data_IF_719062847287
#
_entry.id   IF_719062847287
#
_cell.length_a   1.000
_cell.length_b   1.000
_cell.length_c   1.000
_cell.angle_alpha   90.00
_cell.angle_beta   90.00
_cell.angle_gamma   90.00
#
_symmetry.space_group_name_H-M   'P 1'
#
loop_
_entity.id
_entity.type
_entity.pdbx_description
1 polymer ?
#
# COMPACT_ATOMS: atom_id res chain seq x y z
N UNK A 1 11.20 3.59 -34.95
CA UNK A 1 9.55 3.45 -34.22
C UNK A 1 8.95 1.87 -33.71
N UNK A 2 9.49 1.03 -34.25
CA UNK A 2 9.51 -0.41 -33.48
C UNK A 2 9.94 -0.60 -32.35
N UNK A 3 11.39 -0.04 -32.17
CA UNK A 3 12.31 -0.32 -31.36
C UNK A 3 11.49 0.72 -29.98
N UNK A 4 11.48 1.63 -30.51
CA UNK A 4 11.12 2.79 -29.20
C UNK A 4 9.99 2.52 -29.01
N UNK A 5 9.09 1.87 -29.75
CA UNK A 5 7.73 1.10 -28.96
C UNK A 5 7.64 -0.30 -28.06
N UNK A 6 8.79 -0.75 -28.13
CA UNK A 6 8.92 -1.91 -26.93
C UNK A 6 9.71 -1.39 -25.83
N UNK A 7 10.68 -0.38 -26.46
CA UNK A 7 11.04 0.16 -24.68
C UNK A 7 10.35 0.92 -24.05
N UNK A 8 9.71 2.34 -24.84
CA UNK A 8 8.47 2.66 -24.15
C UNK A 8 7.34 1.48 -23.60
N UNK A 9 7.13 0.61 -23.94
CA UNK A 9 6.48 -0.40 -23.13
C UNK A 9 7.27 -1.62 -22.00
N UNK A 10 8.17 -1.86 -22.27
CA UNK A 10 9.07 -2.47 -20.98
C UNK A 10 9.07 -1.31 -20.12
N UNK A 11 9.68 0.21 -19.99
CA UNK A 11 9.67 1.39 -19.17
C UNK A 11 8.20 1.44 -18.34
N UNK A 12 7.03 1.12 -19.01
CA UNK A 12 6.03 1.61 -17.97
C UNK A 12 5.33 0.69 -17.95
N UNK A 13 5.82 -0.74 -17.90
CA UNK A 13 5.84 -1.69 -16.67
C UNK A 13 6.55 -2.00 -15.60
N UNK A 14 8.06 -1.33 -16.10
CA UNK A 14 8.81 -1.09 -14.80
C UNK A 14 8.06 0.01 -13.67
N UNK A 15 7.62 0.90 -14.36
CA UNK A 15 7.38 2.25 -13.30
C UNK A 15 5.51 1.38 -12.71
N UNK A 16 4.50 0.57 -13.45
CA UNK A 16 3.74 0.06 -12.50
C UNK A 16 4.45 -1.12 -12.02
N UNK A 17 5.64 -1.26 -11.22
CA UNK A 17 5.80 -2.56 -10.15
C UNK A 17 6.45 -1.98 -9.44
N UNK A 18 6.88 -0.45 -9.69
CA UNK A 18 7.76 0.40 -8.98
C UNK A 18 6.40 1.00 -8.26
N UNK A 19 5.12 1.56 -8.84
CA UNK A 19 3.93 1.54 -8.63
C UNK A 19 3.27 1.20 -7.03
N UNK A 20 3.68 0.18 -7.35
CA UNK A 20 3.10 -1.35 -6.70
C UNK A 20 3.70 -0.96 -4.59
N UNK A 21 4.43 -0.68 -4.72
CA UNK A 21 5.94 -0.30 -3.63
C UNK A 21 5.95 0.79 -3.34
N UNK A 22 5.67 1.99 -4.42
CA UNK A 22 5.69 3.43 -4.27
C UNK A 22 3.92 4.37 -4.46
N UNK A 23 2.67 4.09 -3.68
CA UNK A 23 1.64 4.78 -3.94
C UNK A 23 1.19 5.86 -4.94
N UNK A 24 2.36 6.62 -4.55
CA UNK A 24 2.58 8.30 -5.41
C UNK A 24 2.43 8.03 -6.70
N UNK A 25 3.17 7.02 -6.91
CA UNK A 25 3.55 7.36 -8.87
C UNK A 25 2.25 6.56 -9.40
N UNK A 26 1.27 5.96 -9.30
CA UNK A 26 0.44 5.52 -9.61
C UNK A 26 0.19 6.78 -10.30
N UNK A 27 -0.15 7.83 -10.15
CA UNK A 27 -0.55 9.42 -11.02
C UNK A 27 0.32 9.41 -12.40
N UNK A 28 1.52 8.71 -12.14
CA UNK A 28 2.41 8.81 -13.33
C UNK A 28 2.18 7.90 -13.98
N UNK A 29 1.46 6.69 -13.77
CA UNK A 29 1.01 5.60 -14.50
C UNK A 29 0.15 5.47 -15.25
N UNK A 30 -1.17 6.64 -14.58
CA UNK A 30 -2.07 6.76 -14.90
C UNK A 30 -1.83 7.44 -16.58
N UNK A 31 -0.76 8.79 -16.04
CA UNK A 31 -0.86 9.60 -17.08
C UNK A 31 0.29 8.95 -18.43
N UNK A 32 0.51 8.34 -18.15
CA UNK A 32 1.63 7.39 -19.30
C UNK A 32 1.36 6.40 -19.85
N UNK A 33 -0.22 6.08 -19.33
CA UNK A 33 -1.42 4.75 -20.04
C UNK A 33 -1.88 5.96 -20.66
N UNK A 34 -2.26 6.70 -20.46
CA UNK A 34 -3.29 7.70 -21.17
C UNK A 34 -3.00 8.49 -22.23
N UNK A 35 -1.32 8.75 -22.16
CA UNK A 35 -0.56 9.20 -23.28
C UNK A 35 -0.11 8.10 -24.67
N UNK A 36 0.20 7.11 -23.76
CA UNK A 36 0.49 5.75 -24.80
C UNK A 36 -1.00 5.25 -25.75
N UNK A 37 -2.27 5.61 -24.98
CA UNK A 37 -3.57 4.85 -25.24
C UNK A 37 -4.25 6.42 -26.36
N UNK A 38 -3.72 7.53 -26.14
CA UNK A 38 -4.37 8.81 -26.14
C UNK A 38 -5.77 9.13 -25.84
N UNK A 39 -5.97 9.06 -24.60
CA UNK A 39 -6.86 8.93 -23.39
C UNK A 39 -6.60 10.16 -23.07
N UNK A 40 -7.21 11.22 -22.03
CA UNK A 40 -7.99 12.33 -21.48
C UNK A 40 -7.30 12.20 -20.14
N UNK A 41 -7.45 11.02 -19.85
CA UNK A 41 -6.93 11.12 -18.35
C UNK A 41 -7.28 9.40 -17.37
N UNK A 42 -7.37 8.94 -16.50
CA UNK A 42 -7.27 7.87 -16.07
C UNK A 42 -7.32 8.21 -14.38
N UNK A 43 -8.30 6.81 -13.86
CA UNK A 43 -8.33 7.01 -12.19
C UNK A 43 -8.07 5.17 -11.80
N UNK A 44 -7.12 5.15 -10.45
CA UNK A 44 -8.08 3.68 -10.04
C UNK A 44 -8.25 4.00 -9.05
N UNK A 45 -9.13 3.39 -8.49
CA UNK A 45 -9.86 3.37 -7.24
C UNK A 45 -9.55 1.91 -6.29
N UNK A 46 -9.36 2.04 -5.17
CA UNK A 46 -9.58 1.35 -3.99
C UNK A 46 -10.78 1.20 -3.73
N UNK A 47 -11.80 0.25 -3.15
CA UNK A 47 -13.15 0.87 -2.77
C UNK A 47 -13.07 -0.88 -2.16
N UNK A 48 -14.48 -0.68 -1.34
CA UNK A 48 -15.21 -1.77 -0.37
C UNK A 48 -16.86 -1.48 -1.19
N UNK A 49 -16.98 -2.69 -2.17
CA UNK A 49 -18.52 -2.64 -3.09
C UNK A 49 -19.46 -2.85 -1.68
N UNK A 50 -19.36 -3.42 -0.74
CA UNK A 50 -20.32 -4.14 0.19
C UNK A 50 -20.45 -2.88 1.24
N UNK A 51 -19.81 -1.89 1.25
CA UNK A 51 -20.03 -0.64 2.29
C UNK A 51 -19.73 -0.09 1.36
N UNK A 52 -20.27 -0.08 0.06
CA UNK A 52 -20.24 1.19 -0.74
C UNK A 52 -18.96 2.49 -0.03
N UNK A 53 -18.05 1.63 -0.22
CA UNK A 53 -16.58 2.94 0.51
C UNK A 53 -15.65 2.79 -0.50
N UNK A 54 -15.33 4.44 -0.84
CA UNK A 54 -13.81 4.62 -1.43
C UNK A 54 -12.70 4.54 -0.52
N UNK A 55 -11.81 3.52 -0.37
CA UNK A 55 -10.87 3.29 0.61
C UNK A 55 -9.49 3.88 -0.05
N UNK A 56 -9.26 4.14 -1.32
CA UNK A 56 -8.18 4.97 -2.01
C UNK A 56 -8.44 5.44 -3.38
N UNK A 57 -7.68 6.59 -4.14
CA UNK A 57 -8.00 6.58 -5.18
C UNK A 57 -6.19 7.51 -5.61
N UNK A 58 -5.63 7.22 -7.10
CA UNK A 58 -5.03 7.79 -7.64
C UNK A 58 -5.26 8.32 -9.12
N UNK A 59 -5.25 9.60 -9.65
CA UNK A 59 -5.91 10.42 -10.63
C UNK A 59 -4.48 10.35 -11.73
N UNK A 60 -4.77 10.50 -12.80
CA UNK A 60 -3.87 10.88 -13.72
C UNK A 60 -5.21 11.96 -15.17
N UNK A 61 -4.22 13.47 -15.02
CA UNK A 61 -5.07 14.40 -15.83
C UNK A 61 -6.85 14.28 -15.02
N UNK A 62 -6.82 14.17 -14.30
CA UNK A 62 -8.85 14.49 -13.56
C UNK A 62 -8.90 14.96 -12.71
N UNK A 63 -10.01 15.77 -12.86
CA UNK A 63 -10.33 16.68 -11.89
C UNK A 63 -10.32 16.01 -10.39
N UNK A 64 -9.85 16.33 -9.10
CA UNK A 64 -10.16 16.00 -8.07
C UNK A 64 -11.28 16.24 -7.40
N UNK A 65 -12.00 17.08 -7.38
CA UNK A 65 -13.52 17.74 -6.76
C UNK A 65 -14.45 17.01 -7.74
N UNK A 66 -14.62 16.85 -9.24
CA UNK A 66 -15.22 15.39 -9.68
C UNK A 66 -15.29 14.34 -8.56
N UNK A 67 -14.04 13.98 -9.11
CA UNK A 67 -14.00 12.55 -8.08
C UNK A 67 -14.41 12.56 -6.72
N UNK A 68 -14.25 13.42 -5.85
CA UNK A 68 -14.97 13.65 -4.64
C UNK A 68 -16.07 13.61 -5.19
N UNK A 69 -16.75 14.80 -5.61
CA UNK A 69 -18.17 14.40 -6.23
C UNK A 69 -18.69 12.84 -6.34
N UNK A 70 -18.00 11.83 -7.24
CA UNK A 70 -18.27 10.68 -7.53
C UNK A 70 -18.12 9.94 -6.41
N UNK A 71 -17.29 10.03 -5.34
CA UNK A 71 -17.36 9.33 -4.18
C UNK A 71 -18.42 9.54 -2.97
N UNK A 72 -18.81 10.83 -2.91
CA UNK A 72 -20.06 11.28 -1.45
C UNK A 72 -21.78 10.81 -2.53
N UNK A 73 -21.43 11.11 -3.81
CA UNK A 73 -23.04 10.97 -4.50
C UNK A 73 -23.00 10.04 -5.71
N UNK A 74 -22.09 9.52 -6.46
CA UNK A 74 -22.70 8.76 -7.39
C UNK A 74 -21.51 7.24 -7.45
N UNK A 75 -21.18 6.97 -6.06
CA UNK A 75 -20.43 5.82 -6.48
C UNK A 75 -21.30 4.55 -6.30
N UNK A 76 -22.69 4.58 -6.46
CA UNK A 76 -23.71 3.37 -7.24
C UNK A 76 -24.38 4.65 -8.11
N UNK A 77 -23.94 4.25 -9.50
CA UNK A 77 -24.00 4.50 -11.02
C UNK A 77 -24.50 3.40 -12.04
N UNK A 78 -24.65 3.69 -13.35
CA UNK A 78 -24.81 2.83 -13.89
C UNK A 78 -23.41 1.46 -14.32
N UNK A 79 -22.44 2.62 -14.32
CA UNK A 79 -21.06 1.86 -15.12
C UNK A 79 -20.72 1.60 -13.83
N UNK A 80 -20.41 1.66 -12.54
CA UNK A 80 -19.82 0.32 -11.50
C UNK A 80 -21.01 -0.61 -11.17
N UNK A 81 -22.01 -0.11 -11.18
CA UNK A 81 -22.98 -1.58 -10.75
C UNK A 81 -22.39 -2.73 -12.02
N UNK A 82 -22.49 -2.45 -13.32
CA UNK A 82 -22.22 -3.41 -14.25
C UNK A 82 -20.69 -3.14 -14.31
N UNK A 83 -19.81 -2.46 -14.37
CA UNK A 83 -18.62 -3.08 -13.80
C UNK A 83 -18.00 -4.00 -12.38
N UNK A 84 -18.82 -4.40 -11.43
CA UNK A 84 -18.32 -4.69 -10.39
C UNK A 84 -19.20 -6.31 -10.94
N UNK A 85 -19.79 -6.47 -11.49
CA UNK A 85 -20.36 -7.70 -11.82
C UNK A 85 -19.46 -8.75 -12.88
N UNK A 86 -18.15 -8.10 -13.35
CA UNK A 86 -17.41 -8.42 -14.34
C UNK A 86 -16.31 -9.17 -13.77
N UNK A 87 -16.04 -10.20 -14.49
CA UNK A 87 -14.64 -10.78 -13.94
C UNK A 87 -13.79 -10.33 -14.10
N UNK A 88 -12.95 -9.94 -13.15
CA UNK A 88 -11.15 -9.34 -13.20
C UNK A 88 -10.58 -9.84 -14.39
N UNK A 89 -9.90 -8.31 -14.82
CA UNK A 89 -9.01 -7.97 -15.91
C UNK A 89 -10.28 -8.14 -17.38
N UNK A 90 -11.30 -7.94 -16.99
CA UNK A 90 -12.48 -8.33 -18.42
C UNK A 90 -12.53 -6.40 -18.76
N UNK A 91 -12.08 -5.95 -19.99
CA UNK A 91 -12.01 -4.40 -20.34
C UNK A 91 -13.17 -4.56 -20.54
N UNK A 92 -14.08 -3.55 -20.03
CA UNK A 92 -15.80 -3.05 -20.18
C UNK A 92 -15.76 -1.71 -20.85
N UNK A 93 -16.71 -1.59 -21.76
CA UNK A 93 -17.24 -0.26 -22.77
C UNK A 93 -17.91 0.37 -21.78
N UNK A 94 -18.18 1.83 -21.63
CA UNK A 94 -18.50 2.69 -20.82
C UNK A 94 -20.34 2.50 -21.95
N UNK A 95 -20.22 2.67 -23.21
CA UNK A 95 -21.01 2.99 -24.59
C UNK A 95 -22.02 1.34 -24.54
N UNK A 96 -20.99 0.13 -23.90
CA UNK A 96 -22.01 -1.10 -24.22
C UNK A 96 -22.66 -1.25 -22.79
N UNK A 97 -22.83 -0.11 -21.61
CA UNK A 97 -23.63 -0.28 -20.66
C UNK A 97 -24.73 0.57 -20.99
N UNK A 98 -24.67 1.85 -21.50
CA UNK A 98 -25.64 2.64 -21.47
C UNK A 98 -25.10 3.81 -22.35
N UNK A 99 -25.84 4.06 -23.99
CA UNK A 99 -25.92 5.07 -24.78
C UNK A 99 -25.60 6.15 -24.55
N UNK A 100 -24.82 7.01 -24.95
CA UNK A 100 -24.17 8.36 -24.47
C UNK A 100 -25.41 9.51 -23.95
N UNK A 101 -26.60 9.04 -25.44
CA UNK A 101 -28.05 9.67 -25.33
C UNK A 101 -28.86 10.02 -23.96
N UNK A 102 -28.82 8.59 -23.40
CA UNK A 102 -29.13 8.29 -21.76
C UNK A 102 -28.10 8.63 -21.08
N UNK A 103 -27.65 8.59 -21.00
CA UNK A 103 -26.32 9.00 -19.93
C UNK A 103 -26.25 10.33 -19.85
N UNK A 104 -26.37 11.23 -20.56
CA UNK A 104 -26.29 12.41 -20.29
C UNK A 104 -27.94 13.33 -19.98
N UNK A 105 -28.73 11.98 -19.71
CA UNK A 105 -29.87 12.57 -18.48
C UNK A 105 -29.67 12.34 -17.50
N UNK A 106 -28.42 11.43 -17.02
CA UNK A 106 -27.96 11.39 -15.36
C UNK A 106 -27.60 12.21 -14.37
N UNK A 107 -27.52 12.71 -13.44
CA UNK A 107 -26.76 13.37 -12.45
C UNK A 107 -25.58 13.16 -12.35
N UNK A 108 -25.40 11.46 -12.31
CA UNK A 108 -23.89 11.25 -12.52
C UNK A 108 -23.08 12.48 -13.56
N UNK A 109 -23.65 12.09 -14.95
CA UNK A 109 -23.26 12.54 -15.97
C UNK A 109 -22.95 13.73 -15.41
N UNK A 110 -24.15 14.89 -15.35
CA UNK A 110 -23.97 16.40 -14.89
C UNK A 110 -22.99 16.53 -13.92
N UNK A 111 -22.51 15.74 -12.95
CA UNK A 111 -21.94 16.26 -11.85
C UNK A 111 -20.57 15.83 -11.65
N UNK A 112 -20.30 14.56 -12.87
CA UNK A 112 -18.97 14.48 -12.52
C UNK A 112 -18.00 13.86 -13.95
N UNK A 113 -18.99 14.04 -15.31
CA UNK A 113 -18.50 14.02 -16.72
C UNK A 113 -18.01 14.79 -17.45
N UNK A 114 -19.26 15.53 -17.66
CA UNK A 114 -19.39 17.14 -17.95
C UNK A 114 -18.66 17.84 -18.05
N UNK A 115 -18.13 18.48 -16.62
CA UNK A 115 -17.57 19.04 -15.86
C UNK A 115 -16.19 19.14 -17.01
N UNK A 116 -15.86 17.86 -17.25
CA UNK A 116 -14.47 17.30 -17.63
C UNK A 116 -14.16 16.87 -18.83
N UNK A 117 -15.71 17.05 -19.42
CA UNK A 117 -16.01 16.89 -20.99
C UNK A 117 -15.86 15.25 -21.10
N UNK A 118 -15.79 14.21 -20.24
CA UNK A 118 -15.76 12.82 -20.13
C UNK A 118 -16.76 12.03 -21.15
N UNK A 119 -17.14 11.26 -22.06
CA UNK A 119 -18.34 10.95 -23.04
C UNK A 119 -17.66 9.23 -22.77
N UNK A 120 -16.57 8.80 -23.05
CA UNK A 120 -16.21 7.16 -23.11
C UNK A 120 -15.23 6.85 -21.75
N UNK A 121 -15.56 5.64 -21.42
CA UNK A 121 -14.98 5.20 -20.66
C UNK A 121 -14.59 3.59 -20.23
N UNK A 122 -13.20 3.56 -20.34
CA UNK A 122 -12.79 2.09 -20.88
C UNK A 122 -12.45 1.67 -19.16
N UNK A 123 -13.18 0.67 -18.80
CA UNK A 123 -12.62 0.17 -17.01
C UNK A 123 -12.15 -1.47 -17.01
N UNK A 124 -12.01 -1.47 -16.08
CA UNK A 124 -11.40 -2.60 -16.07
C UNK A 124 -11.30 -2.94 -14.11
N UNK A 125 -11.85 -4.56 -13.24
CA UNK A 125 -11.83 -4.53 -12.19
C UNK A 125 -10.37 -5.23 -12.38
N UNK A 126 -9.89 -4.97 -11.48
CA UNK A 126 -8.20 -5.66 -11.56
C UNK A 126 -8.53 -6.25 -10.45
N UNK A 127 -9.36 -6.10 -9.44
CA UNK A 127 -9.32 -6.91 -8.42
C UNK A 127 -10.92 -7.25 -8.05
N UNK A 128 -11.65 -8.29 -7.74
CA UNK A 128 -12.77 -8.42 -7.38
C UNK A 128 -13.06 -8.94 -6.23
N UNK A 129 -13.64 -8.45 -5.19
CA UNK A 129 -13.85 -9.30 -4.04
C UNK A 129 -14.97 -8.20 -3.61
N UNK A 130 -15.86 -9.70 -2.60
CA UNK A 130 -16.77 -8.44 -2.11
C UNK A 130 -16.48 -7.35 -1.15
N UNK A 131 -15.35 -7.53 -0.04
CA UNK A 131 -15.01 -6.45 1.00
C UNK A 131 -13.50 -5.73 0.25
N UNK A 132 -13.19 -6.06 -1.27
CA UNK A 132 -11.97 -5.19 -1.97
C UNK A 132 -12.22 -5.31 -3.47
N UNK A 133 -12.06 -4.22 -4.08
CA UNK A 133 -12.02 -4.24 -5.33
C UNK A 133 -10.86 -2.92 -5.63
N UNK A 134 -10.78 -3.31 -6.68
CA UNK A 134 -9.38 -2.53 -7.49
C UNK A 134 -9.93 -2.65 -8.72
N UNK A 135 -10.77 -0.72 -9.58
CA UNK A 135 -11.10 -1.04 -10.33
C UNK A 135 -9.95 0.47 -11.54
N UNK A 136 -9.51 0.09 -12.58
CA UNK A 136 -9.06 1.10 -13.49
C UNK A 136 -9.93 1.42 -14.42
N UNK A 137 -9.45 2.62 -14.68
CA UNK A 137 -10.44 3.39 -15.51
C UNK A 137 -9.00 4.57 -16.82
N UNK A 138 -9.69 4.42 -18.20
CA UNK A 138 -9.34 5.27 -18.80
C UNK A 138 -10.54 6.33 -19.75
N UNK A 139 -10.53 7.32 -19.57
CA UNK A 139 -11.76 8.41 -20.27
C UNK A 139 -11.35 9.07 -20.97
N UNK A 140 -12.12 9.43 -21.85
CA UNK A 140 -12.23 10.17 -23.07
C UNK A 140 -12.76 10.47 -23.87
N UNK A 141 -13.15 11.91 -24.28
CA UNK A 141 -13.44 13.21 -24.29
C UNK A 141 -14.41 12.85 -25.82
N UNK A 142 -15.21 13.94 -26.57
CA UNK A 142 -15.58 13.56 -27.89
C UNK A 142 -14.71 13.86 -28.79
N UNK A 143 -13.38 14.47 -28.70
CA UNK A 143 -12.21 15.11 -29.43
C UNK A 143 -11.29 13.43 -29.69
N UNK A 144 -10.86 13.01 -28.41
CA UNK A 144 -10.47 11.61 -28.93
C UNK A 144 -11.03 10.46 -29.49
N UNK A 145 -12.74 10.39 -28.76
CA UNK A 145 -13.12 9.40 -29.74
C UNK A 145 -13.03 7.95 -29.07
N UNK A 146 -13.74 6.69 -30.03
CA UNK A 146 -13.72 5.22 -29.00
C UNK A 146 -12.43 5.10 -29.62
N UNK A 147 -11.82 4.11 -28.61
CA UNK A 147 -10.56 3.64 -28.67
C UNK A 147 -10.29 2.73 -30.00
N UNK A 148 -9.05 2.93 -31.03
CA UNK A 148 -8.91 2.24 -31.83
C UNK A 148 -8.36 0.87 -31.45
N UNK A 149 -8.48 0.21 -32.46
CA UNK A 149 -7.87 -1.65 -31.78
C UNK A 149 -6.31 -1.70 -31.50
N UNK A 150 -5.50 -1.00 -32.18
CA UNK A 150 -4.25 -0.96 -31.64
C UNK A 150 -4.16 -0.27 -30.47
N UNK A 151 -4.82 0.57 -29.69
CA UNK A 151 -4.46 1.26 -28.22
C UNK A 151 -5.42 0.19 -27.34
N UNK A 152 -6.63 -0.08 -28.04
CA UNK A 152 -7.43 -1.47 -27.43
C UNK A 152 -6.38 -2.04 -26.78
N UNK A 153 -5.35 -2.85 -28.27
CA UNK A 153 -4.36 -3.73 -27.82
C UNK A 153 -3.59 -3.48 -26.89
N UNK A 154 -2.52 -2.55 -26.81
CA UNK A 154 -1.97 -1.76 -26.10
C UNK A 154 -2.67 -2.00 -24.56
N UNK A 155 -3.94 -1.38 -24.18
CA UNK A 155 -4.53 -1.27 -23.11
C UNK A 155 -4.15 -2.86 -22.52
N UNK A 156 -5.20 -3.64 -22.95
CA UNK A 156 -4.98 -5.00 -22.72
C UNK A 156 -3.95 -5.81 -22.59
N UNK A 157 -2.22 -6.03 -23.23
CA UNK A 157 -1.81 -6.26 -22.63
C UNK A 157 -1.36 -5.17 -21.26
N UNK A 158 -1.42 -4.44 -20.86
CA UNK A 158 -0.95 -3.84 -19.52
C UNK A 158 -1.41 -3.98 -18.09
N UNK A 159 -2.93 -4.49 -18.52
CA UNK A 159 -4.19 -4.62 -17.59
C UNK A 159 -3.23 -6.22 -16.90
N UNK A 160 -3.09 -7.01 -17.46
CA UNK A 160 -2.27 -7.78 -16.64
C UNK A 160 -1.46 -7.51 -15.43
N UNK A 161 -0.44 -6.72 -16.00
CA UNK A 161 0.68 -6.14 -15.07
C UNK A 161 0.09 -5.27 -14.00
N UNK A 162 -1.30 -4.52 -14.39
CA UNK A 162 -2.01 -3.49 -13.14
C UNK A 162 -2.25 -4.71 -12.75
N UNK A 163 -2.82 -5.69 -12.74
CA UNK A 163 -3.42 -6.39 -11.59
C UNK A 163 -2.37 -6.77 -10.91
N UNK A 164 -1.07 -7.67 -10.90
CA UNK A 164 -0.05 -7.94 -10.44
C UNK A 164 0.64 -7.17 -9.61
N UNK A 165 0.39 -5.87 -10.01
CA UNK A 165 1.08 -4.61 -8.87
C UNK A 165 -0.39 -4.37 -8.45
N UNK A 166 -1.22 -4.32 -8.16
CA UNK A 166 -2.43 -4.19 -7.27
C UNK A 166 -2.57 -5.14 -6.52
N UNK A 167 -2.33 -6.44 -6.62
CA UNK A 167 -2.17 -7.39 -5.50
C UNK A 167 -0.76 -7.82 -5.01
N UNK A 168 0.45 -6.89 -5.29
CA UNK A 168 1.50 -6.72 -4.61
C UNK A 168 1.47 -5.59 -4.01
N UNK A 169 1.03 -4.57 -4.26
CA UNK A 169 0.39 -3.53 -3.53
C UNK A 169 -0.90 -3.80 -1.82
N UNK A 170 -1.49 -4.77 -2.08
CA UNK A 170 -2.03 -4.99 -1.15
C UNK A 170 -1.65 -5.62 0.17
N UNK A 171 -0.60 -6.67 -0.93
CA UNK A 171 0.55 -7.56 0.14
C UNK A 171 1.12 -7.05 1.01
N UNK A 172 1.73 -5.70 0.38
CA UNK A 172 2.54 -4.96 1.21
C UNK A 172 1.45 -4.14 2.68
N UNK A 173 0.96 -3.69 2.02
CA UNK A 173 -0.40 -2.93 2.75
C UNK A 173 -0.72 -3.93 4.30
N UNK A 174 -1.23 -4.98 3.31
CA UNK A 174 -1.18 -5.69 4.81
C UNK A 174 -0.23 -6.02 5.60
N UNK A 175 0.57 -6.37 5.22
CA UNK A 175 2.04 -6.97 5.35
C UNK A 175 2.69 -5.58 6.67
N UNK A 176 2.59 -4.07 6.23
CA UNK A 176 2.75 -2.78 7.37
C UNK A 176 1.53 -3.05 8.08
N UNK A 177 0.40 -3.26 7.78
CA UNK A 177 -0.21 -3.02 8.88
C UNK A 177 -0.37 -4.27 10.30
N UNK A 178 -0.12 -5.16 9.75
CA UNK A 178 0.63 -5.81 11.08
C UNK A 178 1.38 -5.88 11.82
N UNK A 179 2.31 -5.63 10.92
CA UNK A 179 4.16 -5.04 11.27
C UNK A 179 3.09 -3.85 12.25
N UNK A 180 3.07 -2.99 12.19
CA UNK A 180 1.96 -1.40 13.20
C UNK A 180 1.61 -2.17 14.30
N UNK A 181 0.75 -2.76 14.31
CA UNK A 181 -0.66 -3.49 14.76
C UNK A 181 0.30 -4.09 16.14
N UNK A 182 1.58 -5.34 15.55
CA UNK A 182 2.33 -5.91 16.14
C UNK A 182 3.50 -5.39 17.38
N UNK A 183 3.89 -4.26 16.32
CA UNK A 183 5.10 -3.50 17.07
C UNK A 183 3.54 -2.47 18.37
N UNK A 184 2.43 -1.76 18.25
CA UNK A 184 1.82 -1.47 18.71
C UNK A 184 1.71 -2.41 20.30
N UNK A 185 1.24 -3.49 19.78
CA UNK A 185 0.99 -4.25 21.23
C UNK A 185 2.27 -4.69 21.95
N UNK A 186 3.34 -4.46 21.14
CA UNK A 186 4.78 -4.58 22.16
C UNK A 186 4.68 -3.20 23.10
N UNK A 187 4.24 -2.05 22.25
CA UNK A 187 4.36 -0.71 23.27
C UNK A 187 3.36 -0.69 24.48
N UNK A 188 2.60 -1.75 24.48
CA UNK A 188 1.59 -2.07 25.71
C UNK A 188 2.27 -2.38 27.10
N UNK A 189 3.32 -2.98 26.54
CA UNK A 189 3.92 -3.85 27.91
C UNK A 189 4.87 -3.22 28.45
N UNK A 190 4.79 -3.35 29.82
CA UNK A 190 5.50 -2.56 31.08
C UNK A 190 6.52 -3.14 31.16
N UNK A 191 7.19 -3.45 30.20
CA UNK A 191 9.10 -4.18 30.04
C UNK A 191 9.46 -3.61 28.61
N UNK A 192 10.47 -2.89 28.46
CA UNK A 192 11.49 -2.50 27.42
C UNK A 192 11.31 -3.08 26.78
N UNK A 193 11.01 -3.25 25.18
CA UNK A 193 11.60 -4.05 24.06
C UNK A 193 12.06 -2.82 23.28
N UNK A 194 13.53 -4.22 22.73
CA UNK A 194 14.23 -3.76 21.60
C UNK A 194 14.15 -4.56 20.68
N UNK A 195 14.08 -4.26 19.46
CA UNK A 195 14.15 -5.00 18.59
C UNK A 195 15.30 -4.67 17.14
N UNK A 196 15.76 -5.35 17.51
CA UNK A 196 17.53 -5.27 16.34
C UNK A 196 17.46 -6.16 15.10
N UNK A 197 17.82 -5.71 13.86
CA UNK A 197 18.63 -6.94 12.90
C UNK A 197 19.51 -7.64 13.21
N UNK A 198 19.80 -8.13 11.78
CA UNK A 198 21.16 -9.46 11.78
C UNK A 198 22.28 -8.17 11.87
N UNK A 199 22.29 -7.01 11.91
CA UNK A 199 23.63 -6.05 12.10
C UNK A 199 23.57 -5.40 13.76
N UNK A 200 23.08 -5.74 13.99
CA UNK A 200 22.34 -4.96 16.03
C UNK A 200 21.95 -3.80 15.59
N UNK A 201 21.58 -3.15 14.58
CA UNK A 201 20.67 -2.35 14.21
C UNK A 201 19.11 -2.30 14.93
N UNK A 202 19.06 -1.36 15.50
CA UNK A 202 17.65 -0.96 16.38
C UNK A 202 16.60 -0.89 15.01
N UNK A 203 15.88 -1.79 14.98
CA UNK A 203 14.91 -1.74 14.39
C UNK A 203 13.06 -1.22 14.86
N UNK A 204 12.98 -1.43 16.18
CA UNK A 204 11.97 -0.90 17.15
C UNK A 204 12.48 -0.64 18.00
N UNK A 205 12.06 0.25 18.87
CA UNK A 205 12.48 0.33 20.92
C UNK A 205 10.97 0.99 21.51
N UNK A 206 10.66 0.49 22.37
CA UNK A 206 9.22 0.70 22.81
C UNK A 206 9.24 1.65 23.64
N UNK A 207 7.92 2.44 23.66
CA UNK A 207 7.92 3.86 24.74
C UNK A 207 8.57 3.27 25.67
N UNK A 208 8.57 2.41 26.66
CA UNK A 208 8.97 1.47 27.85
C UNK A 208 10.57 1.57 27.69
N UNK A 209 11.02 1.24 26.91
CA UNK A 209 12.00 1.10 26.30
C UNK A 209 13.65 2.16 26.24
N UNK A 210 12.00 3.31 25.42
CA UNK A 210 13.34 4.37 25.20
C UNK A 210 13.34 5.21 26.83
N UNK A 211 11.98 5.48 27.49
CA UNK A 211 11.87 6.42 28.74
C UNK A 211 13.16 5.62 29.28
N UNK A 212 12.83 4.71 29.80
CA UNK A 212 13.90 4.13 30.34
C UNK A 212 15.86 4.27 30.14
N UNK A 213 15.78 3.87 28.72
CA UNK A 213 17.16 4.70 28.71
C UNK A 213 17.31 6.27 28.79
N UNK A 214 16.22 6.80 28.86
CA UNK A 214 16.83 8.40 29.58
C UNK A 214 16.98 8.56 30.76
N UNK A 215 16.50 7.08 31.69
CA UNK A 215 16.21 7.57 33.27
C UNK A 215 17.52 6.13 33.49
N UNK A 216 17.85 5.17 33.32
CA UNK A 216 18.72 3.79 33.41
C UNK A 216 19.97 3.20 32.71
N UNK A 217 20.29 4.37 32.30
CA UNK A 217 21.48 3.84 31.56
C UNK A 217 21.64 2.72 30.00
N UNK A 218 20.32 2.66 29.94
CA UNK A 218 20.16 2.27 28.13
C UNK A 218 20.75 3.10 27.42
N UNK A 219 21.37 3.23 26.14
CA UNK A 219 21.91 4.02 25.56
C UNK A 219 21.23 3.36 24.06
N UNK A 220 20.25 4.49 23.49
CA UNK A 220 19.84 4.43 22.24
C UNK A 220 20.27 5.15 21.33
N UNK A 221 21.05 5.41 19.66
CA UNK A 221 21.61 6.22 19.25
C UNK A 221 21.98 5.44 18.01
N UNK A 222 21.93 6.62 17.53
CA UNK A 222 22.03 6.05 15.56
C UNK A 222 21.94 4.60 15.37
N UNK A 223 20.83 4.44 15.79
CA UNK A 223 20.05 2.72 15.67
C UNK A 223 21.00 1.91 16.22
N UNK A 224 21.89 1.65 17.23
CA UNK A 224 22.32 1.30 18.18
C UNK A 224 21.70 0.90 19.58
N UNK A 225 21.54 -0.06 20.19
CA UNK A 225 21.51 -0.04 21.59
C UNK A 225 22.89 -0.53 22.42
N UNK A 226 23.16 0.26 23.47
CA UNK A 226 24.31 0.00 24.36
C UNK A 226 23.88 -0.17 25.86
N UNK A 227 24.58 -0.63 26.47
CA UNK A 227 24.12 -0.58 28.43
C UNK A 227 25.28 -0.10 29.33
N UNK A 228 24.87 0.66 30.23
CA UNK A 228 25.84 1.33 31.09
C UNK A 228 25.06 1.75 32.27
N UNK A 229 25.70 1.21 33.40
CA UNK A 229 27.17 0.64 33.47
C UNK A 229 27.06 -0.67 33.54
N UNK A 230 28.44 -1.19 33.67
CA UNK A 230 29.13 -2.83 33.18
C UNK A 230 27.96 -3.36 34.79
N UNK A 231 28.02 -4.55 34.52
CA UNK A 231 27.65 -5.66 33.73
C UNK A 231 27.06 -5.40 32.63
N UNK A 232 26.07 -4.38 32.50
CA UNK A 232 25.08 -4.22 31.55
C UNK A 232 25.11 -4.73 30.25
N UNK A 233 26.43 -3.93 30.26
CA UNK A 233 26.58 -3.56 28.42
C UNK A 233 27.10 -4.92 28.01
N UNK A 234 27.88 -5.55 29.07
CA UNK A 234 28.19 -6.84 28.02
C UNK A 234 27.22 -7.82 27.86
N UNK A 235 26.59 -8.11 29.19
CA UNK A 235 25.02 -8.91 29.10
C UNK A 235 24.28 -8.41 28.03
N UNK A 236 23.86 -7.43 28.02
CA UNK A 236 23.17 -6.63 26.50
C UNK A 236 24.00 -7.47 24.97
N UNK A 237 25.36 -6.81 24.93
CA UNK A 237 26.30 -7.36 23.96
C UNK A 237 26.06 -9.23 23.46
N UNK A 238 25.61 -9.66 24.24
CA UNK A 238 25.66 -11.27 24.48
C UNK A 238 24.48 -11.88 24.27
N UNK A 239 22.99 -11.42 24.67
CA UNK A 239 22.21 -11.01 24.03
C UNK A 239 21.98 -10.86 22.77
N UNK A 240 21.95 -9.89 22.10
CA UNK A 240 22.45 -9.41 20.76
C UNK A 240 23.12 -10.25 19.69
N UNK A 241 24.21 -11.03 20.69
CA UNK A 241 25.09 -12.36 19.45
C UNK A 241 24.40 -13.39 19.65
N UNK A 242 23.96 -13.87 20.54
CA UNK A 242 22.89 -15.06 20.91
C UNK A 242 21.73 -15.08 19.65
N UNK A 243 21.06 -14.11 19.15
CA UNK A 243 20.27 -13.37 18.67
C UNK A 243 20.32 -13.78 17.09
N UNK A 244 21.68 -12.85 16.62
CA UNK A 244 22.00 -12.79 15.21
C UNK A 244 22.27 -14.24 14.56
N UNK A 245 23.10 -14.55 15.99
CA UNK A 245 23.53 -16.53 15.30
C UNK A 245 22.35 -17.27 15.46
N UNK A 246 20.48 -16.62 15.35
CA UNK A 246 19.57 -17.77 15.36
C UNK A 246 19.30 -18.48 16.52
N UNK A 247 19.76 -17.79 17.87
CA UNK A 247 19.05 -18.26 19.00
C UNK A 247 17.61 -17.59 19.45
N UNK A 248 16.99 -18.01 20.12
CA UNK A 248 15.82 -17.23 20.75
C UNK A 248 16.90 -16.39 21.41
N UNK A 249 15.74 -14.83 21.23
CA UNK A 249 16.57 -13.85 22.14
C UNK A 249 16.63 -13.98 23.45
N UNK A 250 16.92 -13.00 24.25
CA UNK A 250 16.62 -13.48 25.90
C UNK A 250 16.28 -11.58 26.54
N UNK A 251 16.19 -12.02 27.80
CA UNK A 251 15.65 -11.20 28.62
C UNK A 251 17.11 -10.49 29.27
N UNK A 252 16.85 -9.38 29.54
CA UNK A 252 17.74 -9.18 31.07
C UNK A 252 17.09 -8.26 31.88
N UNK A 253 17.57 -8.14 33.13
CA UNK A 253 16.82 -7.27 34.40
C UNK A 253 18.14 -5.80 34.20
N UNK A 254 17.75 -4.83 34.80
CA UNK A 254 18.68 -3.45 35.32
C UNK A 254 18.31 -3.75 35.99
N UNK A 255 19.02 -4.46 37.16
CA UNK A 255 18.48 -3.76 38.62
C UNK A 255 19.55 -2.74 39.20
N UNK A 256 18.90 -1.46 39.77
CA UNK A 256 19.31 -0.52 40.39
C UNK A 256 19.25 -0.85 41.93
N UNK A 257 19.93 -0.51 42.87
CA UNK A 257 19.63 -0.67 44.37
C UNK A 257 18.72 0.24 44.81
N UNK A 258 17.40 -0.04 45.93
CA UNK A 258 16.55 0.32 46.19
C UNK A 258 15.52 0.03 45.75
N UNK A 259 15.20 -1.47 45.68
CA UNK A 259 13.63 -2.12 45.73
C UNK A 259 12.49 -2.07 44.16
N UNK A 260 13.48 -1.90 42.96
CA UNK A 260 12.60 -1.46 41.66
C UNK A 260 13.54 -2.04 40.89
N UNK A 261 12.91 -3.28 40.08
CA UNK A 261 13.26 -4.33 39.39
C UNK A 261 12.81 -3.87 37.92
N UNK A 262 13.85 -3.65 37.13
CA UNK A 262 12.92 -2.73 35.53
C UNK A 262 13.34 -4.88 35.04
N UNK A 263 12.57 -5.05 34.58
CA UNK A 263 12.74 -6.04 33.34
C UNK A 263 12.66 -5.28 31.90
N UNK A 264 13.67 -6.11 31.21
CA UNK A 264 13.69 -5.92 29.74
C UNK A 264 14.00 -7.03 29.25
N UNK A 265 12.94 -7.37 28.40
CA UNK A 265 13.78 -8.59 26.47
C UNK A 265 13.63 -7.70 25.34
N UNK A 266 14.88 -8.36 25.17
CA UNK A 266 15.67 -8.28 23.88
C UNK A 266 14.90 -9.26 22.84
N UNK A 267 14.22 -9.28 22.08
CA UNK A 267 13.51 -10.28 21.47
C UNK A 267 14.45 -9.67 19.95
N UNK A 268 14.91 -10.64 19.13
CA UNK A 268 15.99 -10.40 17.83
C UNK A 268 14.72 -11.15 16.75
N UNK A 269 14.51 -10.63 15.40
CA UNK A 269 14.35 -11.70 14.38
C UNK A 269 15.29 -12.25 13.64
N UNK A 270 15.74 -13.49 13.50
CA UNK A 270 16.66 -14.30 12.71
C UNK A 270 15.98 -14.69 11.24
N UNK A 271 16.67 -14.84 10.31
CA UNK A 271 16.42 -14.72 8.86
C UNK A 271 15.45 -15.20 8.66
N UNK A 272 14.19 -14.96 8.18
CA UNK A 272 13.03 -15.81 7.64
C UNK A 272 12.27 -16.20 8.33
N UNK A 273 10.82 -15.65 8.64
CA UNK A 273 9.94 -16.05 8.54
C UNK A 273 9.33 -16.53 10.05
N UNK A 274 10.49 -16.08 11.44
CA UNK A 274 9.86 -15.90 12.68
C UNK A 274 10.21 -15.39 14.04
N UNK A 275 9.62 -14.27 14.46
CA UNK A 275 9.51 -13.50 15.26
C UNK A 275 9.95 -14.75 16.62
N UNK A 276 10.90 -14.90 17.12
CA UNK A 276 10.99 -15.87 18.65
C UNK A 276 10.39 -15.07 19.43
N UNK A 277 9.01 -14.65 19.77
CA UNK A 277 9.11 -13.71 21.54
C UNK A 277 8.91 -15.01 22.43
N UNK A 278 10.25 -14.51 23.51
CA UNK A 278 10.27 -15.42 24.57
C UNK A 278 9.03 -14.47 25.44
N UNK A 279 8.44 -15.25 25.78
CA UNK A 279 7.40 -14.87 27.31
C UNK A 279 7.80 -15.77 27.98
N UNK A 280 8.25 -15.23 29.32
CA UNK A 280 8.33 -15.77 30.58
C UNK A 280 7.80 -14.98 32.18
N UNK A 281 6.58 -15.36 32.66
CA UNK A 281 5.39 -15.12 33.40
C UNK A 281 6.63 -15.19 34.72
N UNK A 282 6.75 -14.35 35.72
CA UNK A 282 7.26 -14.15 37.08
C UNK A 282 6.27 -12.96 37.37
#
# INVERSE_FOLDING_TARGET
>A
MRADREDSSAAIIDLIYDAALSPELWSEVLIKIADMTGSMGGIMYQMAPYRGEILGRSLGRLDPDCSKLYEERHFANPWSAHMFVQPAMALVLSDEILPLGELAQSEFYADVLEPQGIVHNYMTPLISRPDLAVAFNMTRSVGEGVMHDDQRFLLQRLIPHLQRASQLHLRVEQYEALRDASLKTLDLLTTGVVIVDRWASVLFASQTAIRSAQMHGLVLRDRTVSASPQPFGAQLRQLIQRAINGGSGGAMALVQGGDKTIHWSAAVCGRAGGVKVGHWIG
#
